data_IF_068998943583
#
_entry.id   IF_068998943583
#
_cell.length_a   1.000
_cell.length_b   1.000
_cell.length_c   1.000
_cell.angle_alpha   90.00
_cell.angle_beta   90.00
_cell.angle_gamma   90.00
#
_symmetry.space_group_name_H-M   'P 1'
#
loop_
_entity.id
_entity.type
_entity.pdbx_description
1 polymer ?
#
# COMPACT_ATOMS: atom_id res chain seq x y z
N UNK A 1 23.89 -11.72 -13.22
CA UNK A 1 24.65 -12.39 -12.33
C UNK A 1 23.76 -13.47 -11.96
N UNK A 2 23.86 -15.13 -11.66
CA UNK A 2 23.00 -15.82 -11.00
C UNK A 2 22.68 -15.79 -9.66
N UNK A 3 21.90 -15.49 -9.14
CA UNK A 3 21.40 -15.49 -7.77
C UNK A 3 22.62 -15.97 -6.81
N UNK A 4 22.28 -17.39 -6.84
CA UNK A 4 23.86 -17.77 -5.96
C UNK A 4 25.53 -16.75 -6.14
N UNK A 5 25.54 -16.37 -6.88
CA UNK A 5 26.79 -15.23 -7.47
C UNK A 5 26.55 -13.87 -6.66
N UNK A 6 25.24 -13.94 -6.80
CA UNK A 6 24.76 -12.24 -5.68
C UNK A 6 25.07 -12.68 -4.44
N UNK A 7 24.34 -13.92 -4.14
CA UNK A 7 24.46 -14.55 -2.66
C UNK A 7 25.94 -14.42 -2.31
N UNK A 8 26.92 -14.97 -3.30
CA UNK A 8 28.67 -14.88 -3.04
C UNK A 8 28.86 -13.78 -2.40
N UNK A 9 28.27 -12.52 -3.49
CA UNK A 9 28.82 -11.24 -3.72
C UNK A 9 28.57 -10.78 -2.60
N UNK A 10 27.64 -10.78 -1.78
CA UNK A 10 27.30 -10.20 -0.70
C UNK A 10 27.56 -10.53 0.83
N UNK A 11 28.16 -11.67 0.66
CA UNK A 11 28.76 -12.41 1.28
C UNK A 11 30.65 -12.14 1.42
N UNK A 12 31.17 -11.48 0.47
CA UNK A 12 32.76 -11.53 -0.23
C UNK A 12 32.73 -9.96 -0.20
N UNK A 13 31.49 -9.12 -0.55
CA UNK A 13 31.86 -7.54 -0.76
C UNK A 13 31.45 -7.38 -0.42
N UNK A 14 32.15 -6.10 0.99
CA UNK A 14 31.69 -5.05 2.11
C UNK A 14 31.01 -4.16 1.73
N UNK A 15 30.73 -3.27 0.53
CA UNK A 15 30.42 -2.52 0.33
C UNK A 15 28.90 -2.62 -0.29
N UNK A 16 28.55 -3.99 -0.88
CA UNK A 16 27.65 -4.40 -1.84
C UNK A 16 26.80 -4.93 0.17
N UNK A 17 27.16 -5.85 0.71
CA UNK A 17 26.71 -5.93 1.93
C UNK A 17 26.41 -5.34 2.81
N UNK A 18 27.20 -3.42 2.62
CA UNK A 18 26.46 -2.09 3.81
C UNK A 18 25.56 -1.85 2.62
N UNK A 19 25.19 -1.79 1.34
CA UNK A 19 24.24 -0.61 0.58
C UNK A 19 22.93 -2.02 0.78
N UNK A 20 23.01 -3.44 0.80
CA UNK A 20 22.18 -4.67 0.60
C UNK A 20 21.47 -4.31 2.16
N UNK A 21 21.93 -4.65 3.18
CA UNK A 21 21.76 -4.23 4.62
C UNK A 21 20.79 -2.39 4.52
N UNK A 22 21.57 -2.13 4.14
CA UNK A 22 21.00 0.01 4.55
C UNK A 22 19.80 0.04 3.93
N UNK A 23 19.41 -0.70 2.52
CA UNK A 23 18.63 -0.78 1.73
C UNK A 23 17.09 -1.28 2.20
N UNK A 24 17.58 -3.10 2.76
CA UNK A 24 16.49 -3.55 3.13
C UNK A 24 15.75 -3.14 4.52
N UNK A 25 16.79 -2.65 5.76
CA UNK A 25 16.41 -1.78 6.29
C UNK A 25 15.40 -0.69 6.85
N UNK A 26 15.96 -0.14 5.35
CA UNK A 26 15.08 1.70 5.04
C UNK A 26 14.01 0.92 4.51
N UNK A 27 13.88 0.32 3.99
CA UNK A 27 12.95 -0.43 2.66
C UNK A 27 11.69 -1.30 4.34
N UNK A 28 11.91 -1.94 5.09
CA UNK A 28 11.11 -2.33 6.16
C UNK A 28 11.03 -1.37 6.97
N UNK A 29 11.95 0.28 7.57
CA UNK A 29 11.24 0.92 8.33
C UNK A 29 10.04 1.63 8.03
N UNK A 30 10.33 2.01 6.35
CA UNK A 30 9.46 2.85 5.01
C UNK A 30 8.15 2.48 4.80
N UNK A 31 8.45 0.69 5.09
CA UNK A 31 7.18 -0.16 5.06
C UNK A 31 5.89 -0.02 6.18
N UNK A 32 6.70 -0.80 7.01
CA UNK A 32 6.01 -0.43 8.44
C UNK A 32 5.66 0.66 8.75
N UNK A 33 5.60 1.88 8.90
CA UNK A 33 5.53 3.35 9.02
C UNK A 33 4.31 3.73 7.76
N UNK A 34 4.67 3.53 6.47
CA UNK A 34 4.08 4.12 5.63
C UNK A 34 2.69 3.09 5.97
N UNK A 35 2.66 1.87 6.47
CA UNK A 35 1.32 1.35 6.38
C UNK A 35 0.61 2.07 7.98
N UNK A 36 0.81 3.14 8.67
CA UNK A 36 -0.14 3.99 9.57
C UNK A 36 -0.03 5.13 8.56
N UNK A 37 0.90 5.82 7.54
CA UNK A 37 0.74 6.86 6.93
C UNK A 37 -0.85 6.92 5.88
N UNK A 38 -0.49 5.18 5.11
CA UNK A 38 -1.78 5.22 4.22
C UNK A 38 -2.99 5.08 4.51
N UNK A 39 -3.08 4.17 6.13
CA UNK A 39 -4.65 4.15 6.79
C UNK A 39 -5.14 5.39 7.34
N UNK A 40 -4.14 6.07 7.83
CA UNK A 40 -4.77 7.66 7.49
C UNK A 40 -5.16 8.34 6.77
N UNK A 41 -4.86 7.96 5.67
CA UNK A 41 -5.44 8.35 4.68
C UNK A 41 -4.78 9.82 4.00
N UNK A 42 -3.38 9.97 4.67
CA UNK A 42 -1.93 10.62 5.12
C UNK A 42 -0.92 10.39 3.80
N UNK A 43 -1.48 9.91 2.74
CA UNK A 43 -0.61 9.04 1.31
C UNK A 43 0.68 10.38 0.89
N UNK A 44 0.06 12.14 0.80
CA UNK A 44 0.63 12.78 0.57
C UNK A 44 1.43 13.41 1.55
N UNK A 45 1.56 12.84 2.16
CA UNK A 45 2.39 13.44 3.88
C UNK A 45 3.85 12.86 3.56
N UNK A 46 4.21 11.90 3.27
CA UNK A 46 6.05 11.77 2.87
C UNK A 46 6.29 12.40 1.54
N UNK A 47 5.52 12.60 0.59
CA UNK A 47 6.03 13.78 -0.32
C UNK A 47 6.00 14.96 0.08
N UNK A 48 5.07 15.73 0.67
CA UNK A 48 5.24 17.03 1.34
C UNK A 48 6.31 17.15 2.30
N UNK A 49 6.69 16.23 2.99
CA UNK A 49 7.60 15.91 4.22
C UNK A 49 8.81 16.22 3.45
N UNK A 50 9.35 15.16 2.63
CA UNK A 50 10.61 15.07 1.92
C UNK A 50 11.18 16.18 1.23
N UNK A 51 9.89 16.85 0.41
CA UNK A 51 10.64 17.98 0.02
C UNK A 51 10.85 19.83 1.15
N UNK A 52 9.81 19.28 2.36
CA UNK A 52 9.79 19.89 3.29
C UNK A 52 11.70 20.14 3.96
N UNK A 53 12.07 18.78 4.04
CA UNK A 53 13.34 18.19 4.23
C UNK A 53 14.37 19.00 3.23
N UNK A 54 14.57 19.20 2.25
CA UNK A 54 15.40 20.18 1.51
C UNK A 54 15.77 21.21 1.91
N UNK A 55 15.28 22.08 1.85
CA UNK A 55 15.95 23.68 2.36
C UNK A 55 16.42 23.51 3.47
N UNK A 56 16.07 22.56 4.42
CA UNK A 56 16.69 22.49 5.88
C UNK A 56 17.97 21.50 5.81
N UNK A 57 18.53 21.22 4.61
CA UNK A 57 19.95 20.33 4.30
C UNK A 57 20.90 21.64 3.47
N UNK A 58 20.16 22.25 2.68
CA UNK A 58 20.61 24.03 1.93
C UNK A 58 20.83 24.62 3.20
N UNK A 59 19.90 24.47 3.75
CA UNK A 59 20.41 25.73 4.99
C UNK A 59 20.99 25.17 5.80
N UNK A 60 21.42 24.22 6.69
CA UNK A 60 22.49 23.39 7.53
C UNK A 60 23.86 23.13 6.33
N UNK A 61 23.84 23.71 5.37
CA UNK A 61 25.02 23.37 4.34
C UNK A 61 25.93 25.13 4.59
N UNK A 62 24.63 25.83 4.23
CA UNK A 62 25.09 26.76 4.30
C UNK A 62 25.33 27.38 5.53
N UNK A 63 25.09 27.36 6.75
CA UNK A 63 25.70 27.46 8.44
C UNK A 63 26.70 27.12 8.67
N UNK A 64 26.89 25.67 8.45
CA UNK A 64 27.91 24.75 8.63
C UNK A 64 29.29 25.03 8.19
N UNK A 65 29.23 25.40 6.59
CA UNK A 65 30.04 25.11 5.05
C UNK A 65 30.30 23.80 5.04
N UNK A 66 30.37 22.49 5.93
CA UNK A 66 31.03 21.23 6.39
C UNK A 66 29.58 20.23 5.43
N UNK A 67 30.13 19.68 4.84
CA UNK A 67 29.51 18.06 4.43
C UNK A 67 29.14 17.15 5.01
N UNK A 68 29.66 17.19 6.64
CA UNK A 68 28.71 16.62 7.25
C UNK A 68 27.61 15.92 7.44
N UNK A 69 27.22 14.66 7.32
CA UNK A 69 26.11 13.96 6.79
C UNK A 69 24.94 14.05 8.23
N UNK A 70 25.81 14.01 9.37
CA UNK A 70 24.90 14.36 10.83
C UNK A 70 24.61 15.46 10.77
N UNK A 71 24.90 16.30 10.21
CA UNK A 71 24.67 18.19 10.19
C UNK A 71 23.41 18.08 9.44
N UNK A 72 23.85 17.82 8.17
CA UNK A 72 22.19 17.89 6.98
C UNK A 72 21.49 17.37 7.76
N UNK A 73 21.64 15.81 8.22
CA UNK A 73 20.02 15.46 8.20
C UNK A 73 19.37 15.70 9.52
N UNK A 74 20.37 16.76 10.43
CA UNK A 74 19.54 17.33 11.82
C UNK A 74 18.95 18.71 10.96
N UNK A 75 19.27 19.30 9.82
CA UNK A 75 18.75 20.27 8.90
C UNK A 75 17.56 19.26 8.83
N UNK A 76 17.51 18.75 7.69
CA UNK A 76 16.89 18.10 7.18
C UNK A 76 15.56 17.27 8.34
N UNK A 77 15.63 16.69 9.23
CA UNK A 77 15.01 16.56 10.04
C UNK A 77 13.66 17.98 10.93
N UNK A 78 14.92 19.01 11.28
CA UNK A 78 14.11 20.46 11.62
C UNK A 78 13.47 20.46 10.82
N UNK A 79 13.89 20.80 9.56
CA UNK A 79 12.69 21.65 8.62
C UNK A 79 11.93 20.94 8.04
N UNK A 80 11.53 19.46 8.12
CA UNK A 80 10.67 18.36 8.02
C UNK A 80 9.75 18.57 9.01
N UNK A 81 9.93 18.64 10.31
CA UNK A 81 9.51 18.74 11.85
C UNK A 81 8.54 20.06 11.10
N UNK A 82 9.04 21.32 10.81
CA UNK A 82 8.25 22.35 10.93
C UNK A 82 7.48 22.45 9.86
N UNK A 83 7.55 21.90 8.95
CA UNK A 83 6.69 21.49 7.81
C UNK A 83 5.72 20.52 8.17
N UNK A 84 5.63 19.60 8.98
CA UNK A 84 4.65 18.73 9.62
C UNK A 84 3.96 19.88 10.68
N UNK A 85 4.47 20.42 11.19
CA UNK A 85 3.73 21.59 12.07
C UNK A 85 2.84 22.15 11.72
N UNK A 86 3.18 23.12 10.03
CA UNK A 86 2.92 23.84 9.47
C UNK A 86 1.41 23.04 8.34
N UNK A 87 1.82 22.03 8.12
CA UNK A 87 0.71 21.21 7.48
C UNK A 87 -0.58 20.64 8.69
N UNK A 88 -0.74 20.70 9.66
CA UNK A 88 -0.98 20.60 10.98
C UNK A 88 -1.60 21.46 11.67
N UNK A 89 -0.64 23.18 11.61
CA UNK A 89 -1.48 24.26 11.84
C UNK A 89 -2.76 24.47 11.14
N UNK A 90 -2.16 24.45 9.49
CA UNK A 90 -2.85 24.92 8.69
C UNK A 90 -4.62 24.08 9.01
N UNK A 91 -4.24 23.14 8.63
CA UNK A 91 -5.78 22.14 8.68
C UNK A 91 -6.43 22.18 10.04
N UNK A 92 -5.45 22.49 11.40
CA UNK A 92 -6.31 22.59 12.04
C UNK A 92 -6.95 24.02 12.68
N UNK A 93 -6.27 25.00 12.37
CA UNK A 93 -6.77 26.31 12.42
C UNK A 93 -7.26 27.10 11.00
N UNK A 94 -7.69 26.40 9.96
CA UNK A 94 -8.22 27.01 8.71
C UNK A 94 -9.48 25.77 8.15
N UNK A 95 -10.47 26.41 7.33
CA UNK A 95 -11.16 25.35 6.38
C UNK A 95 -10.27 24.71 5.52
N UNK A 96 -9.24 24.72 5.56
CA UNK A 96 -8.66 24.45 3.97
C UNK A 96 -8.14 22.81 3.97
N UNK A 97 -8.42 21.75 2.91
CA UNK A 97 -8.34 20.73 2.99
C UNK A 97 -6.88 19.87 3.36
N UNK A 98 -6.89 18.71 4.01
CA UNK A 98 -5.51 18.44 4.29
C UNK A 98 -4.60 18.32 2.75
N UNK A 99 -5.46 17.97 1.93
CA UNK A 99 -4.38 17.79 0.52
C UNK A 99 -3.94 19.23 0.09
N UNK A 100 -4.90 20.31 0.33
CA UNK A 100 -4.62 21.42 -0.22
C UNK A 100 -3.45 22.07 0.84
N UNK A 101 -3.30 22.07 2.09
CA UNK A 101 -2.30 22.16 2.91
C UNK A 101 -0.74 21.47 2.75
N UNK A 102 -0.97 19.97 2.18
CA UNK A 102 -0.11 19.36 1.73
C UNK A 102 0.91 19.92 0.30
N UNK A 103 -0.22 20.24 -0.61
CA UNK A 103 0.68 20.74 -1.74
C UNK A 103 0.95 21.93 -1.61
N UNK A 104 0.59 23.02 -0.70
CA UNK A 104 0.95 24.48 -0.38
C UNK A 104 2.77 24.24 0.11
N UNK A 105 2.54 23.50 1.12
CA UNK A 105 3.95 23.25 2.43
C UNK A 105 4.81 22.55 0.92
N UNK A 106 4.19 21.31 0.79
CA UNK A 106 5.12 20.93 -0.79
C UNK A 106 5.58 22.29 -1.85
N UNK A 107 4.73 22.70 -2.33
CA UNK A 107 5.20 24.10 -3.33
C UNK A 107 6.40 24.83 -2.42
N UNK A 108 5.96 25.38 -1.56
CA UNK A 108 6.76 26.80 -1.05
C UNK A 108 8.31 25.94 -0.85
N UNK A 109 8.22 24.98 0.10
CA UNK A 109 9.38 24.56 0.74
C UNK A 109 10.15 23.88 -0.03
N UNK A 110 9.64 23.44 -1.50
CA UNK A 110 10.49 22.90 -2.19
C UNK A 110 10.87 24.25 -3.41
N UNK A 111 10.16 24.78 -3.60
CA UNK A 111 10.75 26.25 -4.44
C UNK A 111 11.61 27.22 -3.56
N UNK A 112 11.66 27.21 -2.15
CA UNK A 112 12.61 27.62 -1.44
C UNK A 112 13.55 26.91 -1.20
N UNK A 113 13.98 25.16 -1.61
CA UNK A 113 14.93 24.60 -1.39
C UNK A 113 15.80 24.57 -2.58
N UNK A 114 14.80 24.60 -3.62
CA UNK A 114 15.78 24.57 -4.99
C UNK A 114 16.28 26.00 -4.65
N UNK A 115 15.50 27.38 -4.81
CA UNK A 115 16.21 28.48 -4.51
C UNK A 115 17.83 28.77 -3.93
N UNK A 116 17.32 28.13 -2.71
CA UNK A 116 18.40 27.62 -1.68
C UNK A 116 19.77 26.89 -2.52
N UNK A 117 19.76 25.77 -3.24
CA UNK A 117 20.37 24.89 -3.62
C UNK A 117 21.09 25.48 -4.64
N UNK A 118 19.83 26.17 -5.77
CA UNK A 118 20.75 26.89 -7.22
C UNK A 118 21.59 28.46 -6.28
N UNK A 119 21.36 28.82 -5.53
CA UNK A 119 22.44 29.67 -4.86
C UNK A 119 23.52 29.04 -4.63
N UNK A 120 23.67 27.97 -3.75
CA UNK A 120 24.51 27.17 -3.59
C UNK A 120 25.31 27.10 -4.64
N UNK A 121 24.54 26.12 -5.97
CA UNK A 121 25.54 25.61 -6.77
C UNK A 121 26.11 26.91 -8.01
N UNK A 122 25.85 28.25 -7.69
CA UNK A 122 26.89 28.99 -8.13
C UNK A 122 27.79 29.97 -7.34
N UNK A 123 28.07 29.16 -6.17
CA UNK A 123 29.05 29.36 -5.60
C UNK A 123 30.25 28.94 -5.91
N UNK A 124 31.69 29.15 -6.12
CA UNK A 124 32.94 28.77 -6.08
C UNK A 124 33.38 27.12 -5.77
N UNK A 125 32.97 27.03 -4.73
CA UNK A 125 32.60 25.69 -4.40
C UNK A 125 31.61 24.52 -4.76
N UNK A 126 30.54 24.95 -5.58
CA UNK A 126 29.63 24.45 -5.92
C UNK A 126 29.23 23.00 -6.50
N UNK A 127 30.44 22.29 -7.28
CA UNK A 127 30.79 21.19 -7.59
C UNK A 127 31.06 20.18 -6.07
N UNK A 128 31.44 20.91 -5.32
CA UNK A 128 32.02 20.15 -3.82
C UNK A 128 30.61 19.85 -2.89
N UNK A 129 29.47 20.40 -2.98
CA UNK A 129 28.78 20.64 -2.50
C UNK A 129 27.85 19.34 -2.41
N UNK A 130 27.59 18.62 -3.62
CA UNK A 130 27.32 17.59 -4.01
C UNK A 130 25.84 17.02 -3.65
N UNK A 131 25.02 18.04 -3.43
CA UNK A 131 23.94 18.28 -2.64
C UNK A 131 22.50 17.64 -3.71
N UNK A 132 22.58 17.53 -5.22
CA UNK A 132 22.36 16.75 -5.47
C UNK A 132 21.85 15.38 -5.74
N UNK A 133 23.06 15.07 -4.94
CA UNK A 133 22.80 13.47 -4.65
C UNK A 133 21.84 13.09 -3.75
N UNK A 134 21.35 13.94 -2.83
CA UNK A 134 20.31 13.86 -1.68
C UNK A 134 18.38 14.03 -2.69
N UNK A 135 18.53 14.85 -4.22
CA UNK A 135 17.59 14.37 -5.25
C UNK A 135 17.24 13.22 -5.40
N UNK A 136 18.38 12.55 -5.90
CA UNK A 136 18.45 11.29 -7.37
C UNK A 136 18.46 10.46 -5.92
N UNK A 137 18.71 10.53 -5.01
CA UNK A 137 19.49 9.08 -4.23
C UNK A 137 20.76 8.70 -4.21
N UNK A 138 21.84 8.48 -3.61
CA UNK A 138 22.57 7.52 -4.45
C UNK A 138 23.13 6.40 -3.07
N UNK A 139 22.40 5.32 -2.93
CA UNK A 139 22.68 4.06 -2.04
C UNK A 139 24.03 3.76 -1.84
N UNK A 140 25.01 3.83 -3.55
CA UNK A 140 26.13 3.68 -3.51
C UNK A 140 27.08 4.88 -2.31
N UNK A 141 26.14 5.75 -1.67
CA UNK A 141 27.23 6.61 -0.78
C UNK A 141 26.77 5.88 0.63
N UNK A 142 26.38 5.47 0.82
CA UNK A 142 25.77 4.16 2.38
C UNK A 142 27.53 3.78 2.98
N UNK A 143 27.88 4.22 4.19
CA UNK A 143 28.58 3.59 4.82
C UNK A 143 27.91 2.93 6.04
N UNK A 144 29.20 1.80 6.85
CA UNK A 144 28.52 1.11 7.88
C UNK A 144 27.93 1.70 9.35
N UNK A 145 28.44 3.00 9.21
CA UNK A 145 28.19 4.00 10.44
C UNK A 145 26.28 4.54 10.29
N UNK A 146 26.11 4.23 8.59
CA UNK A 146 24.76 4.94 8.51
C UNK A 146 23.61 3.47 8.31
N UNK A 147 24.40 2.76 8.41
CA UNK A 147 23.66 1.00 8.35
C UNK A 147 23.52 1.11 10.04
N UNK A 148 24.23 1.27 10.92
CA UNK A 148 23.99 1.72 12.41
C UNK A 148 23.20 2.18 12.73
N UNK A 149 23.18 3.68 12.13
CA UNK A 149 22.45 4.48 12.58
C UNK A 149 20.98 3.95 12.26
N UNK A 150 20.60 3.38 10.60
CA UNK A 150 19.26 3.05 10.74
C UNK A 150 18.94 1.94 11.27
N UNK A 151 20.11 1.27 12.00
CA UNK A 151 19.27 0.05 12.67
C UNK A 151 19.12 0.36 14.22
N UNK A 152 19.68 1.15 14.52
CA UNK A 152 19.27 1.94 15.64
C UNK A 152 17.87 2.18 15.99
N UNK A 153 17.84 3.80 14.60
CA UNK A 153 16.54 3.84 15.23
C UNK A 153 15.63 2.97 14.15
N UNK A 154 15.51 2.37 13.63
CA UNK A 154 15.25 1.07 13.57
C UNK A 154 14.42 0.65 14.54
N UNK A 155 15.43 -0.17 15.30
CA UNK A 155 14.98 -0.68 16.56
C UNK A 155 14.23 -0.13 17.62
N UNK A 156 14.37 1.12 17.77
CA UNK A 156 13.64 2.40 18.28
C UNK A 156 12.69 2.29 18.00
N UNK A 157 12.00 2.82 17.17
CA UNK A 157 10.51 2.69 16.05
C UNK A 157 10.10 1.35 16.40
N UNK A 158 10.46 0.42 16.48
CA UNK A 158 9.86 -1.14 16.50
C UNK A 158 9.39 -1.21 17.56
N UNK A 159 10.28 -1.08 18.96
CA UNK A 159 10.10 -1.23 20.18
C UNK A 159 9.11 -0.02 20.77
N UNK A 160 8.91 1.43 20.17
CA UNK A 160 8.22 2.20 20.38
C UNK A 160 6.67 1.59 19.54
N UNK A 161 6.50 1.42 18.87
CA UNK A 161 5.63 0.70 17.97
C UNK A 161 5.20 -0.60 18.99
N UNK A 162 5.48 -1.31 19.26
CA UNK A 162 4.95 -2.66 20.10
C UNK A 162 4.78 -2.02 21.37
N UNK A 163 5.35 -1.16 21.90
CA UNK A 163 4.99 -0.65 23.23
C UNK A 163 3.62 -0.26 23.31
N UNK A 164 3.30 0.66 22.38
CA UNK A 164 2.19 2.00 22.23
C UNK A 164 1.23 0.67 20.83
N UNK A 165 1.84 -0.27 20.80
CA UNK A 165 0.59 -1.03 19.66
C UNK A 165 -0.69 -0.63 19.91
N UNK A 166 -1.16 -0.90 21.33
CA UNK A 166 -3.01 -0.53 21.45
C UNK A 166 -3.65 0.82 20.83
N UNK A 167 -2.55 1.60 21.31
CA UNK A 167 -2.67 3.42 21.03
C UNK A 167 -2.63 3.84 19.84
N UNK A 168 -1.92 3.05 18.86
CA UNK A 168 -1.28 3.49 17.44
C UNK A 168 -2.88 2.75 16.57
N UNK A 169 -3.20 1.40 17.13
CA UNK A 169 -4.30 0.91 16.42
C UNK A 169 -5.60 1.47 16.53
N UNK A 170 -6.17 2.22 18.12
CA UNK A 170 -7.07 2.91 18.44
C UNK A 170 -7.20 3.85 17.81
N UNK A 171 -6.11 4.92 17.95
CA UNK A 171 -6.01 6.54 17.10
C UNK A 171 -6.60 6.07 15.56
N UNK A 172 -5.64 4.96 15.10
CA UNK A 172 -6.13 5.19 13.37
C UNK A 172 -7.39 4.41 12.95
N UNK A 173 -8.16 3.92 13.73
CA UNK A 173 -9.87 3.23 13.42
C UNK A 173 -10.70 4.02 14.24
N UNK A 174 -10.33 5.14 15.43
CA UNK A 174 -11.51 5.59 16.04
C UNK A 174 -10.61 6.75 16.63
N UNK A 175 -10.54 7.66 16.65
CA UNK A 175 -9.94 9.08 17.43
C UNK A 175 -10.36 9.36 18.24
N UNK A 176 -11.91 9.78 18.39
CA UNK A 176 -12.84 9.89 19.08
C UNK A 176 -12.85 9.00 20.26
N UNK A 177 -13.08 7.86 19.88
CA UNK A 177 -13.43 6.75 20.79
C UNK A 177 -11.65 6.65 21.80
N UNK A 178 -10.20 6.69 21.02
CA UNK A 178 -9.48 7.08 21.79
C UNK A 178 -9.24 7.97 23.17
N UNK A 179 -9.91 9.08 22.31
CA UNK A 179 -10.29 10.62 23.57
C UNK A 179 -11.22 10.19 24.56
N UNK A 180 -12.35 9.64 24.17
CA UNK A 180 -13.17 8.83 25.66
C UNK A 180 -12.26 8.17 26.57
N UNK A 181 -11.43 7.30 26.17
CA UNK A 181 -10.53 6.45 27.23
C UNK A 181 -9.81 7.31 27.50
N UNK A 182 -9.37 8.56 27.90
CA UNK A 182 -8.56 9.42 28.16
C UNK A 182 -7.28 9.19 27.73
N UNK A 183 -6.98 8.63 25.89
CA UNK A 183 -5.66 8.67 25.49
C UNK A 183 -5.47 10.21 24.92
N UNK A 184 -4.28 10.57 25.28
CA UNK A 184 -3.61 11.46 24.67
C UNK A 184 -2.92 11.95 23.18
N UNK A 185 -4.43 11.99 22.25
CA UNK A 185 -4.54 11.34 20.98
C UNK A 185 -3.54 12.18 20.11
N UNK A 186 -3.09 14.24 20.54
CA UNK A 186 -2.15 14.56 19.96
C UNK A 186 -0.92 14.27 20.12
N UNK A 187 -0.39 13.60 21.26
CA UNK A 187 0.86 13.23 21.42
C UNK A 187 1.06 11.87 20.78
N UNK A 188 0.15 10.96 20.67
CA UNK A 188 0.48 9.15 20.24
C UNK A 188 0.39 10.22 18.15
N UNK A 189 -0.14 10.82 17.78
CA UNK A 189 -0.38 11.65 16.30
C UNK A 189 0.49 12.28 16.12
N UNK A 190 1.44 13.12 16.83
CA UNK A 190 2.98 13.55 16.67
C UNK A 190 4.02 12.08 16.81
N UNK A 191 3.63 11.53 17.64
CA UNK A 191 5.05 10.43 17.93
C UNK A 191 4.78 9.56 16.64
N UNK A 192 3.48 9.55 16.11
CA UNK A 192 4.19 8.43 14.70
C UNK A 192 4.50 9.01 13.61
N UNK A 193 3.95 10.57 13.54
CA UNK A 193 3.93 11.94 11.97
C UNK A 193 5.55 11.90 12.30
N UNK A 194 6.67 12.19 13.89
CA UNK A 194 8.08 12.38 14.15
C UNK A 194 8.81 10.99 13.51
N UNK A 195 8.21 9.76 13.87
CA UNK A 195 9.07 8.84 13.34
C UNK A 195 8.42 8.29 11.44
N UNK A 196 7.61 8.84 10.52
CA UNK A 196 7.55 9.19 9.36
C UNK A 196 8.68 10.20 9.18
N UNK A 197 8.70 11.22 9.48
CA UNK A 197 9.66 11.99 9.49
C UNK A 197 10.96 11.37 9.55
N UNK A 198 11.55 11.25 10.37
CA UNK A 198 13.12 10.34 10.82
C UNK A 198 13.35 9.22 9.79
N UNK A 199 12.16 8.67 9.24
CA UNK A 199 12.18 7.14 8.46
C UNK A 199 12.42 7.95 7.20
N UNK A 200 12.04 9.12 6.68
CA UNK A 200 11.84 9.72 5.58
C UNK A 200 12.77 10.82 5.20
N UNK A 201 13.95 11.30 6.36
CA UNK A 201 15.28 12.08 6.42
C UNK A 201 16.53 11.14 6.26
N UNK A 202 16.22 9.29 6.90
CA UNK A 202 17.16 8.63 6.91
C UNK A 202 17.22 8.00 5.38
N UNK A 203 16.13 8.10 4.74
CA UNK A 203 15.89 7.36 3.05
C UNK A 203 16.68 8.24 2.10
N UNK A 204 16.39 9.81 2.34
CA UNK A 204 16.66 10.56 1.77
C UNK A 204 18.05 10.36 0.78
N UNK A 205 19.61 10.43 1.62
CA UNK A 205 20.31 9.82 1.08
C UNK A 205 19.99 8.58 0.41
N UNK A 206 19.39 7.50 0.27
CA UNK A 206 19.67 6.21 -0.18
C UNK A 206 19.07 6.03 -1.68
N UNK A 207 17.32 5.96 -1.24
CA UNK A 207 16.39 6.57 -2.23
C UNK A 207 16.68 7.71 -2.92
N UNK A 208 16.94 8.83 -2.55
CA UNK A 208 16.82 10.56 -2.85
C UNK A 208 14.85 11.13 -2.51
N UNK A 209 14.88 12.55 -2.46
CA UNK A 209 13.86 13.41 -1.95
C UNK A 209 12.48 13.02 -2.69
N UNK A 210 12.97 12.96 -4.14
CA UNK A 210 11.97 12.38 -5.38
C UNK A 210 11.05 10.82 -5.02
N UNK A 211 11.75 10.32 -4.53
CA UNK A 211 11.66 8.72 -4.49
C UNK A 211 10.82 8.16 -3.30
N UNK A 212 11.50 8.73 -2.42
CA UNK A 212 11.44 8.44 -1.24
C UNK A 212 10.00 8.17 0.04
N UNK A 213 8.82 9.34 -1.44
CA UNK A 213 7.72 9.16 -1.06
C UNK A 213 7.13 7.41 -1.38
N UNK A 214 7.58 7.43 -3.01
CA UNK A 214 7.01 5.91 -3.43
C UNK A 214 7.60 4.72 -2.30
N UNK A 215 9.12 4.96 -2.15
CA UNK A 215 9.11 3.97 -1.04
C UNK A 215 8.30 3.67 0.51
N UNK A 216 8.01 4.96 0.55
CA UNK A 216 7.32 4.72 2.31
C UNK A 216 5.92 4.31 1.54
N UNK A 217 5.06 4.57 0.16
CA UNK A 217 3.27 4.04 -0.05
C UNK A 217 3.83 3.11 -0.70
N UNK A 218 4.25 2.29 -1.64
CA UNK A 218 4.28 1.34 -2.38
C UNK A 218 3.55 0.23 -1.87
N UNK A 219 4.89 -0.50 -0.31
CA UNK A 219 5.21 -1.47 -0.20
C UNK A 219 3.87 -1.87 0.75
N UNK A 220 3.49 -0.43 1.41
CA UNK A 220 2.00 -0.50 2.30
C UNK A 220 0.96 -0.60 1.53
N UNK A 221 0.84 0.07 0.14
CA UNK A 221 -0.10 -0.40 -0.61
C UNK A 221 -0.49 -1.91 -0.83
N UNK A 222 0.61 -2.57 -1.14
CA UNK A 222 0.52 -3.65 -1.64
C UNK A 222 0.40 -4.65 -0.50
N UNK A 223 0.78 -3.97 0.38
CA UNK A 223 0.56 -5.17 1.29
C UNK A 223 -1.10 -4.67 2.16
N UNK A 224 -1.78 -4.11 2.06
CA UNK A 224 -2.81 -3.48 2.26
C UNK A 224 -4.42 -4.02 1.67
N UNK A 225 -3.66 -4.27 0.12
CA UNK A 225 -4.57 -5.46 -0.76
C UNK A 225 -4.26 -7.04 0.11
N UNK A 226 -3.36 -7.80 0.31
CA UNK A 226 -3.29 -9.01 0.51
C UNK A 226 -4.11 -9.44 1.91
N UNK A 227 -4.22 -8.16 3.25
CA UNK A 227 -5.20 -8.55 4.19
C UNK A 227 -5.88 -7.14 4.85
N UNK A 228 -6.91 -7.60 5.73
CA UNK A 228 -7.87 -6.77 6.61
C UNK A 228 -7.07 -6.39 8.16
N UNK A 229 -6.58 -7.05 8.81
CA UNK A 229 -5.56 -7.08 9.68
C UNK A 229 -4.38 -5.82 9.54
N UNK A 230 -4.47 -4.54 10.69
CA UNK A 230 -3.16 -3.79 10.99
C UNK A 230 -1.99 -4.64 11.11
N UNK A 231 -1.83 -6.04 12.03
CA UNK A 231 -0.90 -6.50 12.50
C UNK A 231 -0.22 -7.22 11.47
N UNK A 232 -0.93 -7.91 10.68
CA UNK A 232 -0.55 -8.07 9.30
C UNK A 232 0.04 -7.81 7.99
N UNK A 233 -0.70 -6.30 7.90
CA UNK A 233 -0.14 -5.29 7.07
C UNK A 233 0.73 -4.61 7.24
N UNK A 234 1.67 -4.49 8.69
CA UNK A 234 2.91 -3.59 9.24
C UNK A 234 3.96 -4.45 8.68
N UNK A 235 3.64 -5.97 8.85
CA UNK A 235 4.46 -6.98 8.71
C UNK A 235 4.76 -7.00 7.15
N UNK A 236 3.88 -7.52 6.73
CA UNK A 236 3.62 -7.36 5.43
C UNK A 236 4.35 -7.00 4.66
N UNK A 237 4.13 -5.38 4.93
CA UNK A 237 4.78 -3.78 4.39
C UNK A 237 6.28 -3.92 4.46
N UNK A 238 6.90 -3.96 5.36
CA UNK A 238 8.03 -4.36 6.21
C UNK A 238 9.08 -5.77 5.38
N UNK A 239 8.08 -6.33 5.02
CA UNK A 239 8.84 -7.25 3.95
C UNK A 239 8.95 -7.23 2.78
N UNK A 240 8.05 -6.43 2.08
CA UNK A 240 7.63 -6.17 0.77
C UNK A 240 9.22 -5.13 0.45
N UNK A 241 9.03 -4.21 1.25
CA UNK A 241 9.68 -2.89 1.89
C UNK A 241 10.93 -3.10 1.32
N UNK A 242 11.91 -4.48 2.71
CA UNK A 242 12.87 -5.20 2.63
C UNK A 242 13.33 -5.58 1.25
N UNK A 243 12.40 -6.52 0.67
CA UNK A 243 12.52 -7.31 -0.46
C UNK A 243 12.74 -6.20 -1.40
N UNK A 244 12.37 -5.11 -1.97
CA UNK A 244 12.22 -4.00 -2.98
C UNK A 244 13.59 -3.46 -2.56
N UNK A 245 14.09 -3.10 -1.20
CA UNK A 245 15.56 -3.19 -1.39
C UNK A 245 16.60 -4.24 -1.57
N UNK A 246 16.76 -4.95 -1.37
CA UNK A 246 17.32 -6.31 -1.70
C UNK A 246 17.15 -6.33 -3.43
N UNK A 247 15.95 -6.90 -3.90
CA UNK A 247 16.35 -6.71 -4.99
C UNK A 247 16.67 -5.95 -5.85
N UNK A 248 16.03 -4.73 -5.03
CA UNK A 248 16.16 -3.28 -6.32
C UNK A 248 18.19 -3.11 -6.10
N UNK A 249 18.37 -3.58 -4.80
CA UNK A 249 20.10 -3.53 -4.79
C UNK A 249 20.70 -4.43 -6.13
N UNK A 250 20.21 -5.36 -5.79
CA UNK A 250 20.57 -6.93 -6.91
C UNK A 250 20.55 -6.62 -8.22
N UNK A 251 19.68 -6.20 -8.62
CA UNK A 251 19.45 -5.54 -10.27
C UNK A 251 20.70 -4.27 -10.41
N UNK A 252 20.77 -3.15 -9.61
CA UNK A 252 21.13 -2.19 -9.91
C UNK A 252 22.67 -2.60 -9.84
N UNK A 253 23.25 -3.68 -9.24
CA UNK A 253 24.99 -4.30 -9.21
C UNK A 253 24.98 -4.69 -10.11
N UNK A 254 23.79 -5.38 -10.89
CA UNK A 254 24.18 -6.35 -12.33
C UNK A 254 24.82 -5.20 -13.34
N UNK A 255 23.68 -4.17 -13.33
CA UNK A 255 24.43 -3.59 -14.92
C UNK A 255 24.94 -2.00 -14.28
N UNK A 256 25.91 -1.80 -15.03
CA UNK A 256 26.52 -0.41 -14.71
C UNK A 256 26.21 0.73 -15.15
N UNK A 257 26.09 1.57 -13.96
CA UNK A 257 25.26 2.92 -14.19
C UNK A 257 23.69 3.22 -14.07
N UNK A 258 23.43 2.07 -13.27
CA UNK A 258 22.37 2.44 -12.93
C UNK A 258 22.37 2.55 -11.28
N UNK A 259 21.03 3.93 -10.83
CA UNK A 259 21.41 4.81 -10.01
C UNK A 259 20.32 3.30 -9.03
N UNK A 260 21.05 3.32 -8.13
CA UNK A 260 19.91 2.36 -7.02
C UNK A 260 18.38 2.57 -6.26
N UNK A 261 18.03 3.82 -6.20
CA UNK A 261 17.21 4.72 -5.54
C UNK A 261 16.04 4.17 -6.54
N UNK A 262 16.04 4.80 -8.01
CA UNK A 262 15.32 4.69 -8.99
C UNK A 262 14.65 2.95 -9.60
N UNK A 263 15.88 2.72 -9.38
CA UNK A 263 15.87 0.76 -9.24
C UNK A 263 14.63 0.11 -8.37
N UNK A 264 15.05 0.49 -7.12
CA UNK A 264 14.44 -0.27 -5.93
C UNK A 264 13.27 0.17 -6.05
N UNK A 265 12.38 1.75 -6.15
CA UNK A 265 11.17 2.13 -6.48
C UNK A 265 10.24 1.59 -7.77
N UNK A 266 11.08 1.13 -8.90
CA UNK A 266 10.28 0.31 -9.95
C UNK A 266 10.32 -1.15 -9.51
N UNK A 267 11.03 -1.87 -8.93
CA UNK A 267 10.81 -3.28 -8.28
C UNK A 267 9.46 -2.88 -7.13
N UNK A 268 9.38 -2.08 -6.15
CA UNK A 268 8.39 -2.08 -5.50
C UNK A 268 7.08 -1.99 -6.17
N UNK A 269 7.41 -1.66 -6.92
CA UNK A 269 5.79 -0.92 -8.09
C UNK A 269 5.19 -1.96 -8.84
N UNK A 270 6.55 -3.03 -9.17
CA UNK A 270 6.18 -3.99 -9.55
C UNK A 270 5.34 -5.23 -8.76
N UNK A 271 5.49 -5.21 -7.01
CA UNK A 271 5.40 -5.89 -6.15
C UNK A 271 3.85 -4.82 -6.00
N UNK A 272 3.38 -3.54 -6.36
CA UNK A 272 2.44 -3.64 -5.86
C UNK A 272 1.29 -3.39 -6.95
N UNK A 273 1.89 -3.59 -8.70
CA UNK A 273 1.07 -4.27 -9.38
C UNK A 273 0.64 -5.50 -9.47
N UNK A 274 1.75 -6.47 -8.81
CA UNK A 274 1.36 -7.93 -8.66
C UNK A 274 0.27 -8.22 -7.76
N UNK A 275 0.46 -7.55 -6.21
CA UNK A 275 -0.69 -7.27 -5.38
C UNK A 275 -1.79 -6.80 -5.83
N UNK A 276 -2.08 -5.67 -7.12
CA UNK A 276 -3.34 -5.59 -7.53
C UNK A 276 -3.77 -6.02 -8.02
N UNK A 277 -2.92 -6.99 -9.07
CA UNK A 277 -3.73 -8.06 -9.92
C UNK A 277 -4.41 -9.37 -9.14
N UNK A 278 -3.47 -9.62 -8.64
CA UNK A 278 -3.47 -11.24 -7.77
C UNK A 278 -4.09 -11.43 -6.53
N UNK A 279 -4.33 -10.14 -5.70
CA UNK A 279 -5.03 -10.12 -4.21
C UNK A 279 -6.44 -10.68 -4.22
N UNK A 280 -6.73 -11.40 -3.34
CA UNK A 280 -7.61 -12.43 -2.90
C UNK A 280 -9.11 -11.45 -3.19
N UNK A 281 -9.17 -10.82 -2.17
CA UNK A 281 -10.26 -10.03 -1.74
C UNK A 281 -9.79 -8.65 -1.83
N UNK A 282 -9.37 -7.89 -3.08
CA UNK A 282 -9.57 -6.90 -3.70
C UNK A 282 -8.80 -6.93 -4.65
N UNK A 283 -8.23 -7.77 -5.14
CA UNK A 283 -7.60 -7.93 -6.94
C UNK A 283 -8.55 -7.64 -7.60
N UNK A 284 -8.14 -6.94 -9.11
CA UNK A 284 -9.25 -7.05 -9.61
C UNK A 284 -9.53 -8.46 -10.85
N UNK A 285 -8.68 -9.15 -10.75
CA UNK A 285 -8.86 -10.63 -11.57
C UNK A 285 -9.52 -11.62 -10.46
N UNK A 286 -9.85 -11.64 -8.88
CA UNK A 286 -10.40 -12.11 -8.39
C UNK A 286 -11.86 -11.45 -7.82
N UNK A 287 -12.10 -10.50 -8.15
CA UNK A 287 -13.28 -9.51 -8.27
C UNK A 287 -14.27 -9.62 -9.64
N UNK A 288 -13.13 -9.98 -10.51
CA UNK A 288 -13.99 -9.83 -12.05
C UNK A 288 -14.48 -11.65 -12.53
N UNK A 289 -13.96 -12.32 -11.34
CA UNK A 289 -13.94 -13.91 -11.52
C UNK A 289 -15.12 -14.43 -10.79
N UNK A 290 -15.33 -13.57 -9.36
CA UNK A 290 -16.29 -13.74 -8.39
C UNK A 290 -17.69 -13.30 -9.25
N UNK A 291 -17.88 -11.81 -9.73
CA UNK A 291 -18.60 -11.00 -10.56
C UNK A 291 -19.51 -12.10 -11.80
N UNK A 292 -18.51 -13.08 -12.48
CA UNK A 292 -18.74 -13.92 -13.40
C UNK A 292 -19.64 -14.84 -13.00
N UNK A 293 -18.91 -15.68 -11.61
CA UNK A 293 -19.76 -16.56 -11.14
C UNK A 293 -20.83 -16.24 -10.50
N UNK A 294 -20.82 -15.55 -9.74
CA UNK A 294 -22.35 -14.73 -9.02
C UNK A 294 -23.31 -14.47 -10.16
N UNK A 295 -22.93 -13.86 -11.38
CA UNK A 295 -24.02 -13.67 -12.66
C UNK A 295 -24.01 -15.07 -13.14
N UNK A 296 -23.66 -16.23 -13.23
CA UNK A 296 -24.09 -17.69 -13.61
C UNK A 296 -25.03 -17.47 -12.75
N UNK A 297 -24.33 -18.14 -11.35
CA UNK A 297 -25.08 -18.37 -10.29
C UNK A 297 -26.77 -17.85 -10.32
N UNK A 298 -26.63 -16.25 -10.65
CA UNK A 298 -28.52 -15.88 -10.76
C UNK A 298 -28.77 -16.43 -11.76
N UNK A 299 -27.99 -16.59 -12.93
CA UNK A 299 -29.23 -17.13 -14.22
C UNK A 299 -29.85 -17.94 -13.66
N UNK A 300 -28.56 -19.30 -13.16
CA UNK A 300 -28.97 -20.65 -12.76
C UNK A 300 -30.38 -20.07 -11.74
N UNK A 301 -30.57 -19.47 -10.45
CA UNK A 301 -31.07 -19.48 -9.58
C UNK A 301 -32.38 -18.33 -10.28
N UNK A 302 -32.85 -18.00 -11.17
CA UNK A 302 -33.67 -17.23 -11.97
C UNK A 302 -34.59 -17.89 -12.95
N UNK A 303 -33.31 -19.12 -13.67
CA UNK A 303 -33.96 -19.98 -14.02
C UNK A 303 -34.63 -20.93 -13.43
N UNK A 304 -34.19 -21.39 -12.38
CA UNK A 304 -34.93 -22.18 -11.04
C UNK A 304 -36.32 -21.49 -10.68
N UNK A 305 -36.42 -20.36 -10.49
CA UNK A 305 -37.53 -20.14 -9.55
C UNK A 305 -38.34 -19.50 -10.84
N UNK A 306 -38.43 -19.74 -12.15
CA UNK A 306 -39.12 -19.35 -13.20
C UNK A 306 -39.84 -21.07 -13.23
N UNK A 307 -38.55 -21.56 -12.98
CA UNK A 307 -39.72 -23.20 -13.41
C UNK A 307 -40.67 -23.56 -12.18
N UNK A 308 -39.89 -22.91 -10.77
CA UNK A 308 -40.72 -23.44 -9.53
C UNK A 308 -42.29 -23.11 -10.03
N UNK A 309 -42.28 -21.53 -10.43
CA UNK A 309 -43.57 -20.83 -10.40
C UNK A 309 -44.09 -21.01 -11.25
N UNK A 310 -44.21 -22.43 -12.63
CA UNK A 310 -44.72 -22.69 -13.70
C UNK A 310 -45.48 -23.72 -12.79
N UNK A 311 -44.60 -24.67 -11.58
CA UNK A 311 -45.16 -26.16 -11.34
C UNK A 311 -45.88 -25.41 -10.40
N UNK A 312 -45.84 -24.56 -9.60
CA UNK A 312 -46.97 -23.84 -8.58
C UNK A 312 -48.12 -23.79 -8.51
N UNK A 313 -48.65 -24.02 -10.31
CA UNK A 313 -50.21 -23.79 -10.26
C UNK A 313 -50.80 -24.96 -11.02
N UNK A 314 -49.91 -26.10 -11.04
CA UNK A 314 -50.33 -27.49 -10.96
C UNK A 314 -50.21 -28.43 -9.76
N UNK A 315 -51.35 -29.46 -9.75
CA UNK A 315 -51.47 -30.12 -8.47
C UNK A 315 -50.13 -31.47 -8.22
N UNK A 316 -49.71 -31.54 -9.83
CA UNK A 316 -48.34 -32.32 -9.30
C UNK A 316 -46.70 -31.14 -9.79
N UNK A 317 -45.92 -31.43 -8.88
CA UNK A 317 -44.95 -30.95 -8.61
C UNK A 317 -43.91 -31.76 -10.03
N UNK A 318 -43.67 -33.02 -10.12
CA UNK A 318 -43.06 -33.43 -11.12
C UNK A 318 -44.13 -33.32 -12.54
N UNK A 319 -45.51 -32.72 -12.83
CA UNK A 319 -45.64 -32.18 -14.04
C UNK A 319 -44.74 -31.71 -15.22
N UNK A 320 -44.34 -32.64 -16.58
CA UNK A 320 -43.63 -32.46 -17.40
C UNK A 320 -43.57 -31.56 -18.10
N UNK A 321 -42.97 -30.34 -18.27
CA UNK A 321 -43.16 -29.15 -19.10
C UNK A 321 -42.24 -29.04 -20.39
N UNK A 322 -42.62 -27.99 -21.37
CA UNK A 322 -41.73 -28.04 -22.92
C UNK A 322 -40.61 -27.03 -22.33
N UNK A 323 -39.27 -27.65 -23.04
CA UNK A 323 -38.21 -26.73 -22.77
C UNK A 323 -38.69 -24.85 -23.67
N UNK A 324 -39.05 -25.39 -24.55
CA UNK A 324 -39.76 -23.87 -25.57
C UNK A 324 -40.50 -22.96 -24.51
N UNK A 325 -40.62 -23.51 -23.36
CA UNK A 325 -41.48 -22.60 -22.67
C UNK A 325 -40.39 -21.22 -21.65
N UNK A 326 -39.11 -22.18 -21.44
CA UNK A 326 -37.99 -21.32 -20.98
C UNK A 326 -37.08 -20.07 -21.63
N UNK A 327 -36.87 -20.58 -23.22
CA UNK A 327 -36.57 -20.06 -24.67
C UNK A 327 -36.85 -18.45 -24.46
N UNK A 328 -37.67 -18.37 -24.11
CA UNK A 328 -38.22 -16.43 -24.10
C UNK A 328 -38.19 -15.78 -22.66
N UNK A 329 -37.64 -16.62 -21.49
CA UNK A 329 -37.07 -16.01 -20.37
C UNK A 329 -35.64 -15.30 -20.04
N UNK A 330 -35.84 -14.40 -19.42
CA UNK A 330 -34.89 -13.80 -19.44
C UNK A 330 -33.43 -14.61 -17.79
N UNK A 331 -32.93 -15.16 -18.47
CA UNK A 331 -32.04 -16.11 -17.44
C UNK A 331 -31.88 -17.46 -17.82
N UNK A 332 -32.68 -18.06 -18.88
CA UNK A 332 -32.12 -18.96 -19.31
C UNK A 332 -31.20 -19.26 -20.36
N UNK A 333 -30.49 -20.65 -19.90
CA UNK A 333 -29.15 -20.78 -20.94
C UNK A 333 -29.48 -22.64 -21.29
N UNK A 334 -28.89 -23.12 -22.04
CA UNK A 334 -28.41 -24.07 -22.18
C UNK A 334 -28.12 -24.81 -21.16
N UNK A 335 -26.66 -24.44 -21.03
CA UNK A 335 -25.66 -24.70 -20.15
C UNK A 335 -26.34 -24.59 -18.80
N UNK A 336 -27.10 -23.80 -18.38
CA UNK A 336 -27.74 -23.29 -17.13
C UNK A 336 -28.43 -24.71 -16.79
N UNK A 337 -29.68 -24.84 -17.70
CA UNK A 337 -30.26 -25.96 -17.56
C UNK A 337 -29.77 -27.20 -17.48
N UNK A 338 -28.72 -27.46 -17.97
CA UNK A 338 -27.77 -29.01 -18.09
C UNK A 338 -27.00 -28.96 -16.68
N UNK A 339 -26.57 -27.94 -15.94
CA UNK A 339 -26.14 -27.18 -14.77
C UNK A 339 -27.10 -27.67 -13.50
N UNK A 340 -28.72 -27.65 -13.75
CA UNK A 340 -29.83 -28.04 -12.89
C UNK A 340 -29.89 -29.13 -12.79
N UNK A 341 -29.66 -29.87 -13.77
CA UNK A 341 -29.79 -31.32 -14.21
C UNK A 341 -28.51 -32.13 -13.48
N UNK A 342 -27.18 -31.42 -13.31
CA UNK A 342 -26.34 -32.09 -12.42
C UNK A 342 -26.14 -32.02 -11.31
N UNK A 343 -27.35 -31.11 -10.94
CA UNK A 343 -27.66 -30.68 -9.72
C UNK A 343 -28.75 -31.11 -8.64
N UNK A 344 -29.50 -32.31 -9.36
CA UNK A 344 -30.21 -32.81 -9.48
C UNK A 344 -31.39 -32.16 -9.10
N UNK A 345 -31.85 -31.34 -9.27
CA UNK A 345 -32.55 -30.08 -9.20
C UNK A 345 -33.95 -30.02 -10.22
N UNK A 346 -33.27 -30.33 -11.57
CA UNK A 346 -34.38 -30.80 -12.63
C UNK A 346 -34.34 -32.22 -13.23
N UNK A 347 -34.86 -32.80 -13.99
CA UNK A 347 -34.98 -33.81 -14.93
C UNK A 347 -35.03 -33.51 -16.28
N UNK A 348 -34.55 -34.07 -17.13
CA UNK A 348 -34.73 -33.87 -18.14
C UNK A 348 -35.16 -35.25 -18.97
N UNK A 349 -36.33 -35.44 -19.96
CA UNK A 349 -37.22 -36.61 -20.64
C UNK A 349 -37.35 -35.72 -21.84
N UNK A 350 -36.29 -36.08 -23.13
CA UNK A 350 -36.57 -36.35 -24.22
C UNK A 350 -36.65 -33.81 -24.19
N UNK A 351 -37.56 -33.62 -25.05
CA UNK A 351 -37.66 -31.97 -24.89
C UNK A 351 -38.76 -31.70 -23.66
N UNK A 352 -39.04 -32.24 -22.76
CA UNK A 352 -39.70 -31.92 -21.52
C UNK A 352 -39.05 -31.93 -20.45
N UNK A 353 -38.85 -30.93 -19.41
CA UNK A 353 -38.03 -30.79 -18.05
C UNK A 353 -39.10 -30.98 -16.70
N UNK A 354 -39.03 -31.66 -15.62
CA UNK A 354 -39.71 -31.54 -14.61
C UNK A 354 -39.03 -31.28 -13.48
N UNK A 355 -39.47 -30.89 -12.18
CA UNK A 355 -38.42 -30.51 -11.13
C UNK A 355 -38.61 -31.33 -10.13
N UNK A 356 -37.87 -31.71 -9.37
CA UNK A 356 -37.66 -32.73 -8.40
C UNK A 356 -37.55 -32.24 -7.15
N UNK A 357 -38.13 -33.20 -6.05
CA UNK A 357 -38.26 -32.95 -5.25
C UNK A 357 -37.02 -31.87 -4.23
N UNK A 358 -36.09 -32.29 -4.74
CA UNK A 358 -34.97 -31.22 -4.35
C UNK A 358 -34.72 -30.22 -4.79
N UNK A 359 -35.17 -29.83 -6.12
CA UNK A 359 -35.33 -28.39 -6.53
C UNK A 359 -36.33 -27.65 -6.10
N UNK A 360 -37.68 -28.37 -5.78
CA UNK A 360 -38.17 -27.23 -5.39
C UNK A 360 -38.53 -26.53 -3.70
N UNK A 361 -38.05 -28.02 -3.10
CA UNK A 361 -36.87 -27.17 -1.55
C UNK A 361 -36.38 -26.18 -1.53
N UNK A 362 -34.89 -26.41 -2.42
CA UNK A 362 -34.03 -25.14 -2.81
C UNK A 362 -34.75 -23.51 -4.28
N UNK A 363 -35.77 -24.29 -4.34
CA UNK A 363 -36.59 -22.90 -4.78
C UNK A 363 -37.27 -21.73 -3.70
N UNK A 364 -38.00 -22.72 -2.96
CA UNK A 364 -39.49 -22.25 -2.03
C UNK A 364 -38.34 -22.03 -0.88
N UNK A 365 -36.84 -22.23 -0.67
CA UNK A 365 -36.48 -21.40 0.03
C UNK A 365 -35.44 -19.94 -0.10
N UNK A 366 -35.26 -20.17 -1.54
CA UNK A 366 -35.14 -19.01 -2.18
C UNK A 366 -35.85 -17.81 -1.94
N UNK A 367 -37.04 -18.37 -1.94
CA UNK A 367 -38.35 -17.57 -2.21
C UNK A 367 -38.47 -16.78 -0.76
N UNK A 368 -38.65 -17.92 0.51
CA UNK A 368 -38.59 -17.46 1.78
C UNK A 368 -38.02 -16.68 2.19
N UNK A 369 -36.59 -16.46 1.89
CA UNK A 369 -35.27 -15.90 2.17
C UNK A 369 -35.67 -14.40 1.84
N UNK A 370 -36.40 -13.93 0.35
CA UNK A 370 -36.64 -12.57 0.37
C UNK A 370 -37.66 -12.07 0.84
N UNK A 371 -38.79 -13.17 2.03
CA UNK A 371 -40.12 -12.40 2.36
C UNK A 371 -39.91 -11.97 3.43
N UNK A 372 -38.19 -12.40 4.24
CA UNK A 372 -38.05 -12.36 5.80
C UNK A 372 -37.26 -10.81 5.95
N UNK A 373 -36.61 -10.39 4.61
CA UNK A 373 -35.80 -8.67 4.39
C UNK A 373 -37.09 -7.42 3.63
N UNK A 374 -38.11 -8.28 3.89
CA UNK A 374 -39.44 -7.04 3.50
C UNK A 374 -39.90 -7.05 4.96
#
# INVERSE_FOLDING_TARGET
MEILEYIKLVFSDYTLRTITLGTAILGGVTGMLGSFAVLRKQSLLGDAISHAALPGIALAFLITGSKDTNVLLIGALISGLIGTFWIRGITTKTHLKSDTALGLILSVFFGFGMLLLTFIQKQPNANQAGLDKYLFGQAATLVESDVWLMSIVTGLCLIVLLLFWKEFKILLFDKDYAHTLGFNTKFIDVLITSFIVLAIVLGLQTVGVVLMSAMLLAPAAAARQWTNSLSVMVFLAAVLGAAAGVFGTAISSTQNNLSTGPVIVLVASVFVLFSFIFSPKRGLLFRQIRLIQNRNDLELQKTLAFMYHIVEDHEDISHPHAIKILNNFQGYSRKGLQKLVNKNYVTLQGEMWSLTPQGVEVATNMYNQNLKDE
#
